data_IF_071220219091
#
_entry.id   IF_071220219091
#
_cell.length_a   1.000
_cell.length_b   1.000
_cell.length_c   1.000
_cell.angle_alpha   90.00
_cell.angle_beta   90.00
_cell.angle_gamma   90.00
#
_symmetry.space_group_name_H-M   'P 1'
#
loop_
_entity.id
_entity.type
_entity.pdbx_description
1 polymer ?
#
# COMPACT_ATOMS: atom_id res chain seq x y z
N UNK A 1 6.46 -0.39 8.94
CA UNK A 1 6.34 -2.10 8.90
C UNK A 1 7.44 -2.26 7.88
N UNK A 2 8.53 -3.29 7.97
CA UNK A 2 9.58 -3.43 7.00
C UNK A 2 9.62 -4.76 6.94
N UNK A 3 10.84 -5.22 5.53
CA UNK A 3 10.73 -6.41 5.26
C UNK A 3 11.12 -6.88 3.65
N UNK A 4 11.03 -7.89 3.55
CA UNK A 4 11.37 -8.47 2.72
C UNK A 4 9.84 -8.78 1.49
N UNK A 5 10.21 -8.24 0.66
CA UNK A 5 8.89 -8.68 -0.39
C UNK A 5 9.33 -9.33 -1.91
N UNK A 6 8.51 -9.81 -2.75
CA UNK A 6 8.93 -10.01 -4.00
C UNK A 6 7.83 -9.52 -4.70
N UNK A 7 8.16 -8.68 -5.94
CA UNK A 7 7.61 -7.82 -6.68
C UNK A 7 7.61 -8.46 -8.24
N UNK A 8 6.24 -8.29 -8.81
CA UNK A 8 6.29 -8.04 -9.68
C UNK A 8 5.44 -6.91 -10.74
N UNK A 9 5.47 -6.72 -11.83
CA UNK A 9 5.04 -5.63 -13.08
C UNK A 9 4.22 -6.18 -13.99
N UNK A 10 3.20 -6.44 -13.55
CA UNK A 10 2.02 -7.22 -14.81
C UNK A 10 2.17 -6.18 -15.93
N UNK A 11 2.14 -6.55 -17.08
CA UNK A 11 1.59 -5.68 -18.41
C UNK A 11 0.24 -6.02 -18.52
N UNK A 12 -0.38 -4.65 -18.64
CA UNK A 12 -1.91 -4.37 -18.88
C UNK A 12 -2.87 -5.51 -18.21
N UNK A 13 -3.30 -5.68 -17.08
CA UNK A 13 -4.02 -6.41 -16.91
C UNK A 13 -4.99 -7.80 -17.07
N UNK A 14 -3.50 -8.45 -18.02
CA UNK A 14 -3.65 -10.04 -18.00
C UNK A 14 -3.44 -10.98 -17.15
N UNK A 15 -2.39 -10.77 -16.05
CA UNK A 15 -2.48 -11.41 -15.15
C UNK A 15 -3.37 -11.85 -14.17
N UNK A 16 -4.56 -10.86 -14.29
CA UNK A 16 -6.02 -11.45 -13.25
C UNK A 16 -6.12 -12.77 -14.36
N UNK A 17 -6.46 -12.88 -15.34
CA UNK A 17 -6.62 -13.69 -16.70
C UNK A 17 -5.68 -15.04 -16.39
N UNK A 18 -4.48 -14.78 -16.52
CA UNK A 18 -3.20 -15.73 -16.47
C UNK A 18 -3.03 -16.41 -15.33
N UNK A 19 -3.02 -15.80 -14.03
CA UNK A 19 -2.32 -16.36 -12.62
C UNK A 19 -1.51 -15.48 -12.27
N UNK A 20 -1.23 -16.09 -11.26
CA UNK A 20 0.10 -15.16 -10.84
C UNK A 20 1.49 -15.93 -10.91
N UNK A 21 1.09 -17.86 -11.51
CA UNK A 21 2.18 -18.08 -11.67
C UNK A 21 2.80 -17.87 -12.89
N UNK A 22 2.03 -16.86 -13.95
CA UNK A 22 2.97 -16.32 -14.82
C UNK A 22 3.72 -15.37 -14.72
N UNK A 23 3.64 -14.81 -13.41
CA UNK A 23 4.36 -13.39 -13.36
C UNK A 23 5.88 -13.75 -12.83
N UNK A 24 6.85 -13.06 -13.01
CA UNK A 24 8.21 -13.00 -12.88
C UNK A 24 8.59 -12.21 -11.69
N UNK A 25 8.88 -12.82 -10.35
CA UNK A 25 9.32 -11.66 -9.35
C UNK A 25 10.51 -11.64 -9.40
N UNK A 26 10.95 -10.49 -8.45
CA UNK A 26 11.85 -9.72 -7.96
C UNK A 26 12.02 -9.30 -6.48
N UNK A 27 13.04 -9.98 -5.90
CA UNK A 27 13.42 -9.88 -4.62
C UNK A 27 13.58 -8.61 -3.73
N UNK A 28 12.63 -7.75 -2.60
CA UNK A 28 12.86 -6.27 -2.88
C UNK A 28 12.90 -6.36 -1.13
N UNK A 29 13.67 -5.48 -0.76
CA UNK A 29 13.68 -4.75 0.54
C UNK A 29 12.65 -3.80 0.43
N UNK A 30 11.45 -3.93 1.07
CA UNK A 30 10.52 -3.22 1.45
C UNK A 30 10.00 -2.46 2.64
N UNK A 31 9.87 -1.03 2.89
CA UNK A 31 9.70 -0.28 3.63
C UNK A 31 8.24 0.83 3.66
N UNK A 32 7.21 0.19 4.85
CA UNK A 32 6.38 1.03 4.96
C UNK A 32 6.24 2.21 5.53
N UNK A 33 6.77 3.43 5.16
CA UNK A 33 6.43 4.67 5.59
C UNK A 33 5.42 5.62 6.45
N UNK A 34 5.12 5.66 7.56
CA UNK A 34 3.27 6.47 7.57
C UNK A 34 4.01 7.55 8.14
N UNK A 35 3.09 9.00 7.95
CA UNK A 35 3.34 10.03 8.66
C UNK A 35 1.95 10.24 9.59
N UNK A 36 1.76 10.51 10.78
CA UNK A 36 0.18 10.47 11.64
C UNK A 36 0.86 12.23 12.57
N UNK A 37 -0.55 12.24 12.74
CA UNK A 37 -0.68 13.59 13.42
C UNK A 37 -1.51 12.82 14.61
N UNK A 38 -0.92 13.15 15.50
CA UNK A 38 -1.76 12.98 16.84
C UNK A 38 -2.78 14.54 17.49
N UNK A 39 -3.69 14.25 17.75
CA UNK A 39 -4.31 15.64 18.00
C UNK A 39 -4.15 15.49 19.37
N UNK A 40 -2.97 16.80 19.41
CA UNK A 40 -2.74 17.11 20.99
C UNK A 40 -3.86 18.12 20.95
N UNK A 41 -5.02 17.84 21.18
CA UNK A 41 -6.38 18.53 22.01
C UNK A 41 -6.05 18.75 23.80
N UNK A 42 -4.94 19.01 24.34
CA UNK A 42 -5.52 19.24 25.80
C UNK A 42 -6.40 20.64 26.26
N UNK A 43 -7.41 20.28 25.92
CA UNK A 43 -9.05 20.93 26.48
C UNK A 43 -10.06 20.43 26.62
N UNK A 44 -10.07 20.34 27.70
CA UNK A 44 -11.94 20.11 28.59
C UNK A 44 -12.86 19.63 27.47
N UNK A 45 -13.90 18.91 28.26
CA UNK A 45 -15.32 18.76 28.21
C UNK A 45 -15.76 17.79 26.74
N UNK A 46 -16.08 16.68 28.11
CA UNK A 46 -16.84 15.73 27.54
C UNK A 46 -17.75 15.66 25.95
N UNK A 47 -17.23 14.29 25.79
CA UNK A 47 -18.56 13.34 25.06
C UNK A 47 -17.96 12.81 23.55
N UNK A 48 -16.91 11.54 23.88
CA UNK A 48 -17.40 10.52 22.83
C UNK A 48 -16.54 11.04 21.55
N UNK A 49 -15.08 10.62 21.54
CA UNK A 49 -14.57 10.53 20.51
C UNK A 49 -13.15 10.30 20.46
N UNK A 50 -13.02 9.72 20.85
CA UNK A 50 -11.49 9.25 21.37
C UNK A 50 -10.07 9.75 20.34
N UNK A 51 -9.35 10.56 20.27
CA UNK A 51 -7.97 11.33 19.76
C UNK A 51 -7.44 10.59 18.84
N UNK A 52 -8.17 10.28 17.62
CA UNK A 52 -7.64 9.15 16.66
C UNK A 52 -6.26 9.37 15.96
N UNK A 53 -5.48 8.83 16.25
CA UNK A 53 -3.97 8.94 14.99
C UNK A 53 -4.65 9.31 13.63
N UNK A 54 -4.50 10.38 13.07
CA UNK A 54 -4.66 10.77 11.55
C UNK A 54 -3.39 11.06 10.90
N UNK A 55 -3.85 9.52 10.15
CA UNK A 55 -2.68 9.34 8.80
C UNK A 55 -2.85 10.69 8.00
N UNK A 56 -1.55 11.42 7.75
CA UNK A 56 -1.62 12.43 7.07
C UNK A 56 -0.60 12.09 5.56
N UNK A 57 0.07 11.40 5.83
CA UNK A 57 1.17 10.75 4.44
C UNK A 57 1.39 9.59 4.76
N UNK A 58 1.58 8.84 3.39
CA UNK A 58 2.18 7.09 3.33
C UNK A 58 3.03 7.15 2.38
N UNK A 59 3.94 6.72 2.09
CA UNK A 59 4.81 5.90 1.28
C UNK A 59 5.63 4.83 1.07
N UNK A 60 5.33 3.58 -0.16
CA UNK A 60 6.03 2.50 -0.13
C UNK A 60 7.60 2.59 -0.49
N UNK A 61 8.13 2.35 0.05
CA UNK A 61 9.98 2.58 -0.56
C UNK A 61 10.11 0.85 -1.21
N UNK A 62 10.84 0.70 -2.09
CA UNK A 62 11.12 -0.35 -2.71
C UNK A 62 12.52 -0.41 -2.76
N UNK A 63 13.24 -1.07 -2.13
CA UNK A 63 14.78 -1.16 -2.08
C UNK A 63 15.92 -2.62 -2.67
N UNK A 64 16.96 -2.74 -3.73
CA UNK A 64 17.59 -3.53 -3.98
C UNK A 64 18.33 -3.19 -3.25
N UNK A 65 18.91 -4.89 -2.86
CA UNK A 65 20.78 -5.37 -2.67
C UNK A 65 20.95 -4.79 -3.95
N UNK A 66 22.14 -4.18 -4.23
CA UNK A 66 23.05 -4.48 -5.44
C UNK A 66 24.40 -5.03 -4.35
N UNK A 67 25.11 -5.97 -5.33
CA UNK A 67 26.36 -6.53 -4.93
C UNK A 67 27.27 -5.14 -4.94
N UNK A 68 27.90 -6.57 -3.81
CA UNK A 68 29.17 -4.99 -2.78
C UNK A 68 28.23 -4.61 -1.30
N UNK A 69 27.20 -4.65 -1.10
CA UNK A 69 26.16 -4.63 0.29
C UNK A 69 25.95 -2.73 -0.35
N UNK A 70 25.49 -2.51 -0.88
CA UNK A 70 24.77 -0.89 -1.54
C UNK A 70 23.51 -1.55 -1.75
N UNK A 71 22.67 -0.62 -0.78
CA UNK A 71 21.41 -0.63 -1.14
C UNK A 71 20.68 0.67 -2.13
N UNK A 72 20.26 0.05 -2.68
CA UNK A 72 19.64 1.34 -4.15
C UNK A 72 17.85 1.33 -4.05
N UNK A 73 17.70 2.17 -3.72
CA UNK A 73 16.00 2.49 -4.27
C UNK A 73 16.02 2.44 -5.70
N UNK A 74 14.81 1.11 -5.52
CA UNK A 74 14.75 0.21 -7.37
C UNK A 74 14.10 1.26 -7.89
N UNK A 75 12.77 2.26 -7.43
CA UNK A 75 12.28 3.31 -8.33
C UNK A 75 11.64 4.46 -6.71
N UNK A 76 10.93 5.13 -7.88
CA UNK A 76 10.32 6.22 -7.21
C UNK A 76 9.68 5.80 -5.94
N UNK A 77 9.53 6.26 -4.97
CA UNK A 77 8.58 6.10 -3.56
C UNK A 77 7.30 6.03 -3.98
N UNK A 78 6.12 5.06 -3.72
CA UNK A 78 5.34 4.55 -4.00
C UNK A 78 4.03 5.54 -2.96
N UNK A 79 3.14 6.76 -3.44
CA UNK A 79 2.52 7.03 -2.74
C UNK A 79 1.38 6.74 -2.47
N UNK A 80 0.99 6.36 -0.90
CA UNK A 80 -0.04 5.19 -0.98
C UNK A 80 -1.29 6.53 -1.14
N UNK A 81 -1.68 7.48 -1.17
CA UNK A 81 -2.94 8.23 -1.35
C UNK A 81 -3.17 8.29 -2.71
N UNK A 82 -2.78 7.78 -3.59
CA UNK A 82 -2.76 7.90 -4.95
C UNK A 82 -3.12 6.18 -5.02
N UNK A 83 -2.90 5.55 -4.72
CA UNK A 83 -2.94 3.92 -4.71
C UNK A 83 -4.21 3.41 -4.37
N UNK A 84 -4.72 2.42 -5.01
CA UNK A 84 -5.73 1.02 -4.84
C UNK A 84 -5.33 -0.17 -4.31
N UNK A 85 -5.27 -0.36 -3.36
CA UNK A 85 -4.93 -2.10 -2.96
C UNK A 85 -5.78 -3.27 -3.06
N UNK A 86 -5.51 -4.14 -3.58
CA UNK A 86 -6.56 -5.03 -3.62
C UNK A 86 -6.07 -6.26 -3.73
N UNK A 87 -6.91 -7.61 -3.85
CA UNK A 87 -6.13 -9.34 -3.66
C UNK A 87 -7.31 -9.64 -3.94
N UNK A 88 -6.82 -10.73 -5.38
CA UNK A 88 -7.65 -11.45 -6.32
C UNK A 88 -8.39 -12.47 -4.97
N UNK A 89 -9.78 -12.99 -4.94
CA UNK A 89 -10.01 -13.99 -4.02
C UNK A 89 -9.75 -15.23 -3.73
N UNK A 90 -9.15 -15.35 -5.04
CA UNK A 90 -9.02 -16.92 -5.41
C UNK A 90 -7.85 -17.27 -5.42
N UNK A 91 -6.87 -15.83 -5.24
CA UNK A 91 -5.15 -16.14 -4.99
C UNK A 91 -4.94 -14.92 -3.55
N UNK A 92 -4.82 -15.56 -2.80
CA UNK A 92 -4.30 -14.89 -1.95
C UNK A 92 -2.86 -14.91 -1.06
N UNK A 93 -1.87 -15.69 -1.95
CA UNK A 93 -0.38 -15.56 -1.76
C UNK A 93 0.27 -14.25 -2.44
N UNK A 94 -1.18 -13.21 -3.21
CA UNK A 94 -0.37 -12.34 -3.68
C UNK A 94 -1.35 -10.73 -3.64
N UNK A 95 -0.84 -9.56 -3.20
CA UNK A 95 -1.91 -8.51 -3.23
C UNK A 95 -1.16 -7.58 -4.63
N UNK A 96 -2.03 -6.79 -5.24
CA UNK A 96 -2.23 -5.71 -6.08
C UNK A 96 -1.79 -4.12 -5.62
N UNK A 97 -0.87 -3.48 -6.13
CA UNK A 97 -1.56 -2.59 -5.39
C UNK A 97 -1.20 -1.45 -7.21
N UNK A 98 -2.56 -0.50 -7.14
CA UNK A 98 -2.16 -0.01 -8.64
C UNK A 98 -2.48 1.46 -8.25
N UNK A 99 -1.31 2.20 -8.68
CA UNK A 99 -1.18 3.52 -8.21
C UNK A 99 -1.83 4.05 -9.61
N UNK A 100 -3.09 4.60 -9.45
CA UNK A 100 -3.65 5.64 -10.78
C UNK A 100 -3.01 6.05 -11.55
N UNK A 101 -1.70 7.03 -11.06
CA UNK A 101 -0.91 8.01 -12.11
C UNK A 101 -0.19 7.26 -12.69
N UNK A 102 0.38 5.78 -12.59
CA UNK A 102 1.45 5.31 -12.82
C UNK A 102 1.30 3.97 -13.59
N UNK A 103 1.34 3.02 -12.67
CA UNK A 103 1.24 1.48 -13.07
C UNK A 103 0.84 0.67 -12.18
N UNK A 104 0.49 -0.91 -12.05
CA UNK A 104 0.25 -1.61 -11.25
C UNK A 104 1.33 -2.44 -10.53
N UNK A 105 1.77 -2.88 -9.43
CA UNK A 105 2.61 -3.57 -8.90
C UNK A 105 1.75 -4.78 -8.28
N UNK A 106 2.42 -6.40 -7.91
CA UNK A 106 1.91 -7.06 -7.64
C UNK A 106 2.94 -7.93 -6.81
N UNK A 107 2.68 -7.87 -5.52
CA UNK A 107 3.28 -8.39 -4.51
C UNK A 107 3.26 -9.71 -3.83
N UNK A 108 4.07 -10.69 -3.30
CA UNK A 108 3.97 -10.97 -2.43
C UNK A 108 5.06 -11.65 -1.39
N UNK A 109 4.75 -12.35 -0.15
CA UNK A 109 5.74 -11.99 0.59
C UNK A 109 6.77 -13.91 0.47
N UNK A 110 7.27 -14.20 1.77
CA UNK A 110 7.95 -15.31 2.30
C UNK A 110 6.75 -16.65 2.43
N UNK A 111 5.55 -16.07 3.05
CA UNK A 111 4.17 -16.74 3.16
C UNK A 111 2.83 -16.29 2.67
N UNK A 112 2.08 -16.61 3.31
CA UNK A 112 0.66 -16.79 3.33
C UNK A 112 0.15 -15.32 4.27
N UNK A 113 0.67 -15.76 5.37
CA UNK A 113 0.16 -14.91 6.55
C UNK A 113 0.51 -13.53 6.26
N UNK A 114 2.06 -13.37 6.29
CA UNK A 114 2.77 -12.11 5.84
C UNK A 114 2.81 -11.83 4.96
N UNK A 115 1.68 -12.14 3.69
CA UNK A 115 1.41 -11.22 2.79
C UNK A 115 0.12 -10.90 3.18
N UNK A 116 -0.50 -11.30 3.58
CA UNK A 116 -1.86 -10.79 3.89
C UNK A 116 -1.54 -9.75 5.10
N UNK A 117 -0.94 -9.76 6.22
CA UNK A 117 0.07 -8.88 7.14
C UNK A 117 0.10 -7.26 5.96
N UNK A 118 0.77 -7.63 5.14
CA UNK A 118 1.33 -6.76 4.37
C UNK A 118 0.10 -5.78 3.83
N UNK A 119 -0.84 -6.89 2.97
CA UNK A 119 -1.76 -6.22 2.34
C UNK A 119 -3.05 -5.37 2.95
N UNK A 120 -3.04 -5.72 4.37
CA UNK A 120 -4.27 -5.32 5.53
C UNK A 120 -3.44 -4.11 6.09
N UNK A 121 -2.26 -3.80 6.24
CA UNK A 121 -1.45 -2.98 6.25
C UNK A 121 -1.77 -1.38 5.60
N UNK A 122 -1.10 -1.79 4.47
CA UNK A 122 -1.27 -1.03 3.30
C UNK A 122 -2.56 -0.57 3.19
N UNK A 123 -3.44 -1.22 2.82
CA UNK A 123 -4.66 -1.39 2.11
C UNK A 123 -5.51 0.06 3.30
N UNK A 124 -5.09 -0.58 4.74
CA UNK A 124 -5.71 0.38 5.75
C UNK A 124 -5.09 1.96 5.61
N UNK A 125 -3.77 1.96 4.85
CA UNK A 125 -3.21 3.46 5.25
C UNK A 125 -3.58 4.06 3.80
N UNK A 126 -3.99 3.29 2.57
CA UNK A 126 -3.95 3.70 1.20
C UNK A 126 -5.30 3.71 1.53
N UNK A 127 -6.34 3.61 2.35
CA UNK A 127 -7.72 3.92 2.34
C UNK A 127 -7.79 5.33 3.00
N UNK A 128 -7.13 5.60 4.25
CA UNK A 128 -7.04 6.70 4.37
C UNK A 128 -6.68 7.72 4.47
N UNK A 129 -5.52 7.77 3.44
CA UNK A 129 -5.34 8.46 2.75
C UNK A 129 -5.88 9.10 0.69
N UNK A 130 -6.66 7.86 0.82
CA UNK A 130 -7.24 8.40 -0.24
C UNK A 130 -8.17 9.48 -0.44
N UNK A 131 -8.26 9.87 -1.59
CA UNK A 131 -8.60 11.40 -1.60
C UNK A 131 -10.09 10.97 -2.49
N UNK A 132 -10.10 9.93 -2.98
CA UNK A 132 -11.66 9.51 -3.42
C UNK A 132 -12.86 9.57 -2.28
N UNK A 133 -12.11 9.56 -1.22
CA UNK A 133 -13.12 9.69 -0.12
C UNK A 133 -13.80 10.66 0.06
N UNK A 134 -13.31 12.29 -0.50
CA UNK A 134 -13.40 13.42 -0.36
C UNK A 134 -14.39 13.83 -1.58
N UNK A 135 -13.99 13.15 -2.67
CA UNK A 135 -14.43 13.47 -3.68
C UNK A 135 -16.03 12.87 -3.56
N UNK A 136 -16.68 11.88 -2.67
CA UNK A 136 -18.26 12.11 -2.67
C UNK A 136 -19.07 12.23 -1.56
N UNK A 137 -18.25 13.80 -0.67
CA UNK A 137 -19.19 14.41 -0.58
C UNK A 137 -19.96 15.71 -1.44
N UNK A 138 -19.48 15.71 -2.28
CA UNK A 138 -20.57 15.97 -3.54
C UNK A 138 -21.64 15.54 -3.54
N UNK A 139 -22.75 16.30 -2.53
CA UNK A 139 -24.44 15.62 -2.84
C UNK A 139 -24.66 15.78 -3.96
N UNK A 140 -26.02 15.33 -4.73
CA UNK A 140 -26.31 15.67 -5.39
C UNK A 140 -27.80 16.76 -4.57
N UNK A 141 -27.35 18.06 -5.18
CA UNK A 141 -28.35 19.26 -4.79
C UNK A 141 -30.03 18.48 -5.86
N UNK A 142 -30.75 17.77 -4.93
CA UNK A 142 -31.86 17.52 -5.70
C UNK A 142 -32.44 18.72 -4.96
#
# INVERSE_FOLDING_TARGET
MEGPLQLSQPADGQWVKKGSKALKFQNVQTLLMVRTIRDSFETGTEIGGGGGEMVKDGVLVLIKDKSSGKFAVLREPIQLGNCVVSTDPDCEDTFEILDIKREAFVFRASDKSRTQQWFHQIKRYARDLGTWRKRRNALPKL
#
